data_IF_970366753550
#
_entry.id   IF_970366753550
#
_cell.length_a   1.000
_cell.length_b   1.000
_cell.length_c   1.000
_cell.angle_alpha   90.00
_cell.angle_beta   90.00
_cell.angle_gamma   90.00
#
_symmetry.space_group_name_H-M   'P 1'
#
loop_
_entity.id
_entity.type
_entity.pdbx_description
1 polymer ?
#
# COMPACT_ATOMS: atom_id res chain seq x y z
N UNK A 1 -9.14 15.76 -23.87
CA UNK A 1 -8.75 15.04 -22.31
C UNK A 1 -7.87 14.47 -22.50
N UNK A 2 -6.95 14.40 -21.07
CA UNK A 2 -5.75 13.59 -20.84
C UNK A 2 -6.19 12.57 -19.27
N UNK A 3 -6.41 11.20 -19.54
CA UNK A 3 -6.75 10.51 -18.29
C UNK A 3 -5.60 9.86 -18.13
N UNK A 4 -5.46 9.69 -16.50
CA UNK A 4 -4.46 8.62 -15.63
C UNK A 4 -5.71 7.38 -15.72
N UNK A 5 -5.72 6.62 -16.70
CA UNK A 5 -6.31 5.53 -16.27
C UNK A 5 -6.06 4.53 -15.29
N UNK A 6 -6.99 3.76 -14.70
CA UNK A 6 -6.82 3.00 -13.45
C UNK A 6 -5.76 1.42 -13.73
N UNK A 7 -5.87 0.99 -15.09
CA UNK A 7 -5.06 0.05 -15.70
C UNK A 7 -4.82 -1.15 -14.36
N UNK A 8 -5.81 -1.57 -14.15
CA UNK A 8 -5.79 -2.79 -13.03
C UNK A 8 -5.34 -4.05 -13.76
N UNK A 9 -6.22 -4.30 -14.50
CA UNK A 9 -5.35 -5.44 -15.44
C UNK A 9 -4.64 -4.97 -16.79
N UNK A 10 -4.74 -4.23 -17.41
CA UNK A 10 -3.53 -3.64 -18.31
C UNK A 10 -2.55 -3.07 -18.18
N UNK A 11 -2.18 -3.15 -17.08
CA UNK A 11 -0.67 -2.93 -16.37
C UNK A 11 -0.25 -4.19 -16.67
N UNK A 12 -0.49 -5.23 -16.32
CA UNK A 12 -0.06 -6.74 -16.61
C UNK A 12 -0.62 -7.19 -17.58
N UNK A 13 -1.57 -6.57 -18.90
CA UNK A 13 -1.32 -7.40 -20.01
C UNK A 13 -0.77 -7.18 -21.30
N UNK A 14 0.02 -5.80 -20.89
CA UNK A 14 0.74 -4.94 -21.77
C UNK A 14 2.00 -5.67 -21.36
N UNK A 15 2.07 -5.56 -20.52
CA UNK A 15 3.78 -5.82 -19.73
C UNK A 15 3.81 -7.61 -20.08
N UNK A 16 2.65 -8.63 -20.08
CA UNK A 16 2.90 -10.07 -20.39
C UNK A 16 3.00 -10.14 -22.12
N UNK A 17 2.25 -9.18 -22.60
CA UNK A 17 2.42 -9.47 -24.59
C UNK A 17 3.73 -9.04 -24.71
N UNK A 18 4.43 -7.84 -24.22
CA UNK A 18 5.53 -6.87 -24.83
C UNK A 18 6.39 -8.36 -24.10
N UNK A 19 6.42 -8.84 -23.47
CA UNK A 19 7.69 -9.87 -23.27
C UNK A 19 7.78 -11.26 -23.96
N UNK A 20 6.56 -11.10 -25.07
CA UNK A 20 6.51 -12.58 -25.61
C UNK A 20 7.68 -11.33 -26.84
N UNK A 21 7.23 -10.23 -27.21
CA UNK A 21 7.53 -9.99 -28.78
C UNK A 21 9.37 -9.29 -28.70
N UNK A 22 9.76 -8.74 -27.14
CA UNK A 22 11.00 -8.13 -26.97
C UNK A 22 11.63 -8.69 -25.93
N UNK A 23 13.33 -9.12 -26.35
CA UNK A 23 13.91 -10.10 -25.44
C UNK A 23 14.62 -9.05 -24.30
N UNK A 24 14.95 -7.78 -24.71
CA UNK A 24 15.61 -6.93 -23.14
C UNK A 24 14.89 -5.86 -22.84
N UNK A 25 13.58 -6.38 -22.77
CA UNK A 25 12.17 -5.39 -22.19
C UNK A 25 12.59 -5.73 -20.78
N UNK A 26 12.27 -4.13 -20.18
CA UNK A 26 12.58 -3.57 -18.60
C UNK A 26 10.44 -3.60 -18.37
N UNK A 27 10.72 -4.08 -17.36
CA UNK A 27 9.20 -3.97 -16.23
C UNK A 27 9.35 -3.26 -15.26
N UNK A 28 8.41 -2.58 -14.31
CA UNK A 28 8.73 -1.78 -13.34
C UNK A 28 9.51 -2.62 -12.34
N UNK A 29 8.99 -4.14 -11.84
CA UNK A 29 9.08 -5.17 -10.96
C UNK A 29 9.85 -6.20 -11.99
N UNK A 30 10.94 -5.80 -12.50
CA UNK A 30 11.93 -6.20 -13.67
C UNK A 30 12.46 -7.24 -12.57
N UNK A 31 13.22 -6.90 -11.16
CA UNK A 31 13.92 -7.88 -10.58
C UNK A 31 13.27 -9.14 -10.14
N UNK A 32 11.99 -8.94 -9.25
CA UNK A 32 11.14 -9.87 -9.43
C UNK A 32 10.86 -10.71 -10.08
N UNK A 33 10.57 -10.54 -11.36
CA UNK A 33 10.43 -10.97 -12.39
C UNK A 33 11.07 -11.98 -12.96
N UNK A 34 12.22 -11.54 -12.97
CA UNK A 34 13.66 -12.50 -13.49
C UNK A 34 14.26 -13.35 -12.18
N UNK A 35 13.93 -13.01 -10.67
CA UNK A 35 14.52 -13.58 -9.82
C UNK A 35 13.42 -14.51 -9.17
N UNK A 36 12.30 -13.95 -9.12
CA UNK A 36 10.89 -14.61 -8.12
C UNK A 36 9.87 -14.98 -9.58
N UNK A 37 9.90 -14.95 -10.81
CA UNK A 37 9.27 -15.52 -11.68
C UNK A 37 8.13 -14.74 -11.19
N UNK A 38 7.64 -13.41 -11.00
CA UNK A 38 6.71 -12.43 -10.62
C UNK A 38 5.89 -12.50 -11.65
N UNK A 39 4.63 -11.90 -11.90
CA UNK A 39 4.11 -11.44 -12.93
C UNK A 39 4.61 -9.88 -13.36
N UNK A 40 4.94 -9.96 -15.02
CA UNK A 40 5.35 -8.55 -15.08
C UNK A 40 4.83 -6.96 -14.84
N UNK A 41 4.33 -5.76 -14.82
CA UNK A 41 3.89 -4.77 -14.85
C UNK A 41 4.56 -3.56 -15.30
N UNK A 42 3.81 -2.62 -15.72
CA UNK A 42 4.11 -1.66 -15.57
C UNK A 42 3.44 -0.67 -14.57
N UNK A 43 4.33 0.46 -14.36
CA UNK A 43 3.48 1.63 -13.40
C UNK A 43 2.32 2.28 -13.82
N UNK A 44 1.27 2.52 -13.13
CA UNK A 44 0.09 2.88 -13.57
C UNK A 44 0.47 4.91 -13.95
N UNK A 45 0.34 4.92 -15.41
CA UNK A 45 0.35 6.16 -15.88
C UNK A 45 1.49 6.79 -15.72
N UNK A 46 1.55 8.27 -15.17
CA UNK A 46 3.36 9.09 -14.67
C UNK A 46 3.08 8.88 -12.82
N UNK A 47 2.53 7.82 -12.37
CA UNK A 47 2.99 7.60 -11.21
C UNK A 47 4.52 7.23 -10.61
N UNK A 48 4.30 7.16 -9.48
CA UNK A 48 6.30 6.63 -8.76
C UNK A 48 6.33 5.52 -9.07
N UNK A 49 7.33 4.62 -9.54
CA UNK A 49 7.28 2.99 -9.31
C UNK A 49 6.95 2.61 -7.78
N UNK A 50 5.98 1.42 -7.29
CA UNK A 50 6.05 1.02 -6.48
C UNK A 50 7.57 0.96 -5.40
N UNK A 51 7.39 1.69 -4.33
CA UNK A 51 8.62 1.21 -3.55
C UNK A 51 10.15 2.31 -3.63
N UNK A 52 9.29 3.31 -4.71
CA UNK A 52 10.03 5.01 -5.07
C UNK A 52 10.54 5.42 -3.91
N UNK A 53 9.83 5.81 -3.04
CA UNK A 53 9.76 6.54 -1.60
C UNK A 53 8.76 6.26 -0.64
N UNK A 54 9.64 6.09 0.34
CA UNK A 54 8.11 5.81 1.87
C UNK A 54 7.80 7.45 2.43
N UNK A 55 8.51 8.53 1.65
CA UNK A 55 7.96 10.06 2.35
C UNK A 55 7.41 10.70 1.26
N UNK A 56 5.65 10.65 1.79
CA UNK A 56 4.62 10.87 0.85
C UNK A 56 4.54 12.85 0.69
N UNK A 57 5.08 13.44 1.60
CA UNK A 57 6.04 15.07 0.68
C UNK A 57 7.02 15.10 -0.72
N UNK A 58 7.78 13.60 -0.43
CA UNK A 58 8.62 13.83 -1.58
C UNK A 58 8.16 13.57 -2.96
N UNK A 59 7.18 12.39 -2.58
CA UNK A 59 6.13 11.96 -3.35
C UNK A 59 4.87 12.87 -4.37
N UNK A 60 4.29 13.73 -3.15
CA UNK A 60 3.90 14.81 -3.71
C UNK A 60 4.68 15.96 -4.18
N UNK A 61 5.76 16.46 -4.19
CA UNK A 61 6.84 17.20 -4.76
C UNK A 61 7.29 16.48 -6.07
N UNK A 62 7.11 15.61 -6.26
CA UNK A 62 7.36 14.90 -7.43
C UNK A 62 6.17 14.97 -8.46
N UNK A 63 5.01 14.49 -7.42
CA UNK A 63 3.88 14.00 -8.53
C UNK A 63 3.11 15.72 -8.86
N UNK A 64 3.09 16.43 -8.26
CA UNK A 64 1.79 17.67 -8.35
C UNK A 64 2.26 18.30 -9.79
N UNK A 65 3.11 18.74 -10.20
CA UNK A 65 2.92 19.12 -11.72
C UNK A 65 2.50 18.14 -12.81
N UNK A 66 3.17 17.22 -12.41
CA UNK A 66 2.68 16.20 -13.72
C UNK A 66 1.28 15.32 -13.54
N UNK A 67 0.77 15.45 -12.15
CA UNK A 67 -1.01 14.90 -11.91
C UNK A 67 -1.91 16.40 -12.69
N UNK A 68 -1.15 17.29 -12.39
CA UNK A 68 -1.85 18.71 -13.15
C UNK A 68 -2.09 18.44 -14.64
N UNK A 69 -1.35 17.67 -15.66
CA UNK A 69 -0.98 17.80 -16.78
C UNK A 69 -2.45 16.67 -17.00
N UNK A 70 -2.98 16.01 -16.47
CA UNK A 70 -4.30 15.24 -16.23
C UNK A 70 -5.42 15.99 -16.45
N UNK A 71 -5.97 16.10 -17.88
CA UNK A 71 -7.20 17.25 -17.83
C UNK A 71 -9.00 16.38 -18.03
N UNK A 72 -8.47 14.78 -17.90
CA UNK A 72 -9.70 14.16 -17.71
C UNK A 72 -9.81 13.19 -16.53
N UNK A 73 -8.87 12.74 -15.80
CA UNK A 73 -8.97 12.24 -14.37
C UNK A 73 -7.50 12.09 -13.85
N UNK A 74 -7.36 12.01 -12.88
CA UNK A 74 -6.15 11.51 -12.21
C UNK A 74 -6.30 11.49 -10.46
N UNK A 75 -5.36 10.68 -9.95
CA UNK A 75 -5.27 10.17 -8.64
C UNK A 75 -3.94 10.25 -7.91
N UNK A 76 -3.56 10.73 -7.04
CA UNK A 76 -2.67 10.71 -6.45
C UNK A 76 -2.90 9.97 -4.81
N UNK A 77 -2.07 8.51 -5.04
CA UNK A 77 -2.07 8.08 -4.02
C UNK A 77 -0.95 8.00 -2.99
N UNK A 78 -1.45 8.42 -1.61
CA UNK A 78 -0.80 9.02 -0.84
C UNK A 78 -0.85 7.85 0.59
N UNK A 79 -0.04 6.29 -0.16
CA UNK A 79 0.22 5.14 0.81
C UNK A 79 0.76 5.66 2.53
N UNK A 80 0.05 5.33 3.80
CA UNK A 80 1.05 5.20 4.70
C UNK A 80 1.11 4.00 5.71
N UNK A 81 2.29 3.88 6.04
CA UNK A 81 2.88 2.86 6.77
C UNK A 81 1.35 2.30 8.23
N UNK A 82 1.09 2.86 8.34
CA UNK A 82 -0.19 2.95 9.68
C UNK A 82 -1.34 4.30 9.72
N UNK A 83 -2.35 3.81 10.35
CA UNK A 83 -3.38 4.61 10.85
C UNK A 83 -2.89 5.83 11.64
N UNK A 84 -2.79 7.52 10.72
CA UNK A 84 -2.65 8.38 11.88
C UNK A 84 -3.52 8.51 13.14
N UNK A 85 -2.56 9.15 14.20
CA UNK A 85 -2.57 8.84 15.71
C UNK A 85 -4.11 9.48 16.07
N UNK A 86 -4.35 10.16 15.47
CA UNK A 86 -6.32 11.29 15.41
C UNK A 86 -6.23 12.02 14.64
N UNK A 87 -7.67 12.37 14.47
CA UNK A 87 -8.41 13.04 13.61
C UNK A 87 -7.77 14.19 13.41
N UNK A 88 -6.87 14.97 14.37
CA UNK A 88 -6.15 16.22 14.14
C UNK A 88 -5.24 16.18 13.25
N UNK A 89 -4.44 14.60 13.56
CA UNK A 89 -3.04 14.68 12.46
C UNK A 89 -3.49 14.48 10.80
N UNK A 90 -4.63 13.71 10.89
CA UNK A 90 -5.14 14.03 9.55
C UNK A 90 -5.72 14.95 8.92
N UNK A 91 -5.95 15.63 9.51
CA UNK A 91 -6.94 17.21 9.26
C UNK A 91 -5.64 18.04 9.00
N UNK A 92 -4.66 18.15 9.40
CA UNK A 92 -3.42 18.77 9.57
C UNK A 92 -2.31 18.78 8.30
N UNK A 93 -2.57 16.98 8.03
CA UNK A 93 -1.72 16.61 6.75
C UNK A 93 -2.94 17.02 5.43
N UNK A 94 -3.82 16.59 5.66
CA UNK A 94 -5.21 16.82 4.12
C UNK A 94 -5.15 18.45 4.07
N UNK A 95 -4.99 19.43 4.86
CA UNK A 95 -5.36 21.15 4.85
C UNK A 95 -3.17 21.40 4.01
N UNK A 96 -2.73 20.49 4.69
CA UNK A 96 -1.07 20.75 4.08
C UNK A 96 -1.03 20.38 2.68
N UNK A 97 -1.71 19.56 1.97
CA UNK A 97 -1.40 19.01 0.96
C UNK A 97 -2.42 19.94 -0.05
N UNK A 98 -3.73 20.31 0.51
CA UNK A 98 -4.53 20.86 -0.16
C UNK A 98 -4.27 22.84 -0.05
N UNK A 99 -3.33 23.05 0.78
CA UNK A 99 -3.07 24.02 0.55
C UNK A 99 -1.28 24.85 0.05
N UNK A 100 -0.67 23.78 -0.02
CA UNK A 100 0.83 23.73 -0.53
C UNK A 100 1.17 22.59 -1.96
N UNK A 101 -0.36 22.43 -2.74
CA UNK A 101 -0.02 21.54 -3.97
C UNK A 101 -1.24 21.60 -4.97
N UNK A 102 -1.30 21.57 -6.00
CA UNK A 102 -2.04 21.76 -7.24
C UNK A 102 -2.67 21.12 -7.28
N UNK A 103 -2.14 19.42 -7.30
CA UNK A 103 -2.90 17.95 -7.75
C UNK A 103 -4.30 18.17 -7.61
N UNK A 104 -5.42 18.02 -8.58
CA UNK A 104 -6.79 17.69 -8.07
C UNK A 104 -7.22 16.70 -7.47
N UNK A 105 -6.84 15.86 -7.37
CA UNK A 105 -7.38 14.75 -6.32
C UNK A 105 -6.74 13.68 -6.06
N UNK A 106 -6.25 13.68 -4.28
CA UNK A 106 -5.72 12.83 -3.76
C UNK A 106 -6.20 12.07 -2.86
N UNK A 107 -5.59 11.27 -2.49
CA UNK A 107 -5.73 9.88 -1.33
C UNK A 107 -4.92 9.81 -0.19
N UNK A 108 -5.33 9.13 0.81
CA UNK A 108 -4.26 8.96 1.85
C UNK A 108 -5.07 7.20 2.41
N UNK A 109 -3.86 6.69 2.02
CA UNK A 109 -4.32 5.46 2.48
C UNK A 109 -3.71 4.62 3.18
N UNK A 110 -3.94 4.49 4.68
CA UNK A 110 -2.96 3.69 5.65
C UNK A 110 -2.90 2.05 5.45
N UNK A 111 -2.42 1.43 6.47
CA UNK A 111 -2.07 0.28 6.45
C UNK A 111 -2.59 -0.22 7.70
N UNK A 112 -3.83 -1.31 7.81
CA UNK A 112 -4.46 -1.75 9.13
C UNK A 112 -4.78 -3.40 8.75
N UNK A 113 -4.67 -4.43 9.38
CA UNK A 113 -5.01 -5.94 9.38
C UNK A 113 -6.39 -6.30 10.10
N UNK A 114 -7.19 -6.29 9.82
CA UNK A 114 -8.74 -7.36 10.26
C UNK A 114 -8.13 -8.68 10.57
N UNK A 115 -8.88 -8.37 12.18
CA UNK A 115 -9.14 -9.62 12.69
C UNK A 115 -10.20 -9.87 13.07
N UNK A 116 -10.84 -11.11 12.93
CA UNK A 116 -12.29 -11.37 12.97
C UNK A 116 -12.91 -11.76 14.23
N UNK A 117 -11.83 -11.12 14.87
CA UNK A 117 -12.27 -11.09 16.69
C UNK A 117 -12.19 -9.72 17.19
N UNK A 118 -10.87 -9.22 17.08
CA UNK A 118 -11.06 -7.19 17.30
C UNK A 118 -11.21 -6.54 16.38
N UNK A 119 -11.47 -7.25 14.94
CA UNK A 119 -11.87 -5.68 14.24
C UNK A 119 -10.17 -5.24 13.60
N UNK A 120 -10.61 -3.92 13.19
CA UNK A 120 -9.18 -2.62 12.66
C UNK A 120 -7.89 -3.08 13.55
N UNK A 121 -7.23 -3.56 13.17
CA UNK A 121 -5.91 -2.86 13.39
C UNK A 121 -4.62 -2.21 13.26
N UNK A 122 -3.90 -1.23 13.69
CA UNK A 122 -3.52 -0.09 12.93
C UNK A 122 -2.10 -0.71 12.55
N UNK A 123 -1.62 -0.83 11.17
CA UNK A 123 -0.26 -1.34 10.96
C UNK A 123 -0.35 -2.82 9.91
N UNK A 124 0.71 -3.51 9.91
CA UNK A 124 0.66 -4.79 8.72
C UNK A 124 0.56 -5.52 10.00
N UNK A 125 -0.05 -6.33 10.10
CA UNK A 125 -0.47 -7.99 11.18
C UNK A 125 -0.54 -9.03 10.25
N UNK A 126 0.48 -10.63 10.27
CA UNK A 126 -0.31 -11.38 9.51
C UNK A 126 -0.76 -12.55 10.54
N UNK A 127 -1.09 -12.08 11.87
CA UNK A 127 -1.62 -12.91 12.96
C UNK A 127 -1.40 -11.27 14.16
N UNK A 128 -3.22 -11.72 14.56
CA UNK A 128 -3.56 -10.37 15.64
C UNK A 128 -2.70 -10.53 16.46
N UNK A 129 -2.07 -9.48 17.09
CA UNK A 129 -1.40 -9.11 18.33
C UNK A 129 -2.22 -9.58 19.50
N UNK A 130 -3.32 -8.73 19.46
CA UNK A 130 -4.67 -9.31 20.85
C UNK A 130 -4.94 -10.44 20.56
N UNK A 131 -5.10 -11.42 19.86
CA UNK A 131 -5.33 -12.59 19.98
C UNK A 131 -4.25 -13.91 21.05
N UNK A 132 -3.25 -13.32 19.91
CA UNK A 132 -1.75 -14.04 20.57
C UNK A 132 -1.90 -13.76 21.87
N UNK A 133 -1.91 -12.41 22.78
CA UNK A 133 -2.22 -12.16 23.93
C UNK A 133 -3.34 -12.86 24.64
N UNK A 134 -4.61 -13.18 23.98
CA UNK A 134 -5.35 -13.52 24.87
C UNK A 134 -5.06 -15.27 25.01
N UNK A 135 -4.39 -16.05 23.71
CA UNK A 135 -3.76 -17.56 24.09
C UNK A 135 -2.94 -17.17 25.17
N UNK A 136 -2.24 -16.45 25.32
CA UNK A 136 -1.14 -16.68 26.42
C UNK A 136 -1.53 -16.62 27.62
N UNK A 137 -3.00 -15.59 27.72
CA UNK A 137 -3.17 -15.37 29.45
C UNK A 137 -4.43 -16.83 29.28
N UNK A 138 -4.60 -17.02 28.50
CA UNK A 138 -5.09 -18.43 28.53
C UNK A 138 -4.67 -20.08 29.05
N UNK A 139 -3.65 -19.83 28.79
CA UNK A 139 -2.59 -20.84 28.32
C UNK A 139 -2.23 -20.89 30.02
N UNK A 140 -1.56 -19.47 30.40
CA UNK A 140 -1.53 -19.26 32.28
C UNK A 140 -2.01 -19.58 32.87
N UNK A 141 -3.67 -19.13 32.24
CA UNK A 141 -4.66 -19.69 33.53
C UNK A 141 -4.72 -21.19 33.61
N UNK A 142 -4.71 -21.61 32.61
CA UNK A 142 -5.06 -23.68 32.59
C UNK A 142 -3.84 -24.13 33.11
N UNK A 143 -2.45 -23.67 32.61
CA UNK A 143 -1.28 -24.23 33.65
C UNK A 143 -1.59 -23.76 34.95
N UNK A 144 -1.89 -22.79 35.82
CA UNK A 144 -2.09 -22.58 36.72
C UNK A 144 -3.65 -23.50 37.67
N UNK A 145 -4.30 -24.23 36.60
CA UNK A 145 -5.01 -25.51 36.96
C UNK A 145 -4.64 -26.43 36.79
N UNK A 146 -3.24 -26.41 36.63
CA UNK A 146 -2.60 -28.09 36.48
C UNK A 146 -2.47 -28.84 34.88
N UNK A 147 -3.17 -28.09 33.90
CA UNK A 147 -3.21 -28.30 32.50
C UNK A 147 -2.22 -27.96 32.29
N UNK A 148 -1.15 -28.98 31.63
CA UNK A 148 -0.21 -28.63 30.25
C UNK A 148 -1.29 -28.57 28.70
N UNK A 149 -0.34 -27.26 28.59
CA UNK A 149 -0.68 -26.77 27.48
C UNK A 149 0.07 -26.51 26.45
N UNK A 150 0.40 -26.92 24.96
CA UNK A 150 0.92 -26.44 24.11
C UNK A 150 0.09 -25.72 22.58
N UNK A 151 1.27 -24.48 22.57
CA UNK A 151 0.49 -23.27 21.70
C UNK A 151 1.63 -24.11 20.30
N UNK A 152 1.14 -24.38 19.31
CA UNK A 152 1.25 -24.26 18.14
C UNK A 152 1.84 -23.21 17.27
N UNK A 153 3.12 -22.35 16.43
CA UNK A 153 3.47 -21.19 15.92
C UNK A 153 2.78 -21.44 14.38
#
# INVERSE_FOLDING_TARGET
NLEATPAEGTSYRFAREDQKHFKDIIFANNKEVYEKKAAPYYTNSTQLPVGYTEDIFEALEHQDELQCKYTGGTVFHGFLGESLPNIEAVKKIVKKIAEGFHLPYFTLTPTFSICPKHGYLAGEYHFCPKCDEEIEKEKERLEKEGIKVKVED
#
